data_IF_476537012665
#
_entry.id   IF_476537012665
#
_cell.length_a   1.000
_cell.length_b   1.000
_cell.length_c   1.000
_cell.angle_alpha   90.00
_cell.angle_beta   90.00
_cell.angle_gamma   90.00
#
_symmetry.space_group_name_H-M   'P 1'
#
loop_
_entity.id
_entity.type
_entity.pdbx_description
1 polymer ?
#
# COMPACT_ATOMS: atom_id res chain seq x y z
N UNK A 1 -63.46 -2.85 53.94
CA UNK A 1 -62.62 -0.90 52.79
C UNK A 1 -61.37 -1.93 52.51
N UNK A 2 -61.08 -2.16 50.77
CA UNK A 2 -59.85 -2.69 50.22
C UNK A 2 -59.45 -1.91 49.60
N UNK A 3 -57.99 -1.15 49.47
CA UNK A 3 -57.20 -0.44 49.08
C UNK A 3 -56.92 -1.24 48.56
N UNK A 4 -56.83 -0.82 46.36
CA UNK A 4 -55.98 -1.64 45.41
C UNK A 4 -55.39 -0.46 45.15
N UNK A 5 -53.70 -0.77 45.51
CA UNK A 5 -52.66 -0.55 44.81
C UNK A 5 -52.24 -0.72 43.46
N UNK A 6 -52.25 0.00 42.56
CA UNK A 6 -52.04 0.27 41.30
C UNK A 6 -50.37 0.47 41.36
N UNK A 7 -49.37 -0.37 40.98
CA UNK A 7 -47.85 -0.46 40.91
C UNK A 7 -48.05 -0.08 38.85
N UNK A 8 -47.99 1.31 38.81
CA UNK A 8 -47.51 1.80 37.63
C UNK A 8 -46.02 0.96 37.16
N UNK A 9 -46.33 -0.05 36.10
CA UNK A 9 -44.83 -0.32 35.53
C UNK A 9 -44.71 0.97 34.33
N UNK A 10 -43.88 2.00 34.40
CA UNK A 10 -43.07 2.62 33.54
C UNK A 10 -41.93 1.58 33.13
N UNK A 11 -42.55 1.57 32.03
CA UNK A 11 -41.49 1.18 30.79
C UNK A 11 -40.63 1.76 30.11
N UNK A 12 -39.05 2.25 31.11
CA UNK A 12 -38.33 2.86 30.10
C UNK A 12 -37.74 2.24 29.10
N UNK A 13 -38.21 2.72 28.04
CA UNK A 13 -37.04 2.31 26.91
C UNK A 13 -35.98 3.13 26.03
N UNK A 14 -34.99 2.63 27.16
CA UNK A 14 -33.70 2.92 27.02
C UNK A 14 -33.49 3.15 24.96
N UNK A 15 -33.60 4.07 24.34
CA UNK A 15 -33.17 4.03 23.26
C UNK A 15 -31.75 4.31 23.14
N UNK A 16 -31.22 3.13 22.75
CA UNK A 16 -29.67 2.82 22.61
C UNK A 16 -29.56 3.98 21.39
N UNK A 17 -29.21 4.72 21.09
CA UNK A 17 -28.47 5.60 19.83
C UNK A 17 -27.27 4.57 19.91
N UNK A 18 -27.27 3.53 19.16
CA UNK A 18 -26.41 3.17 18.16
C UNK A 18 -25.60 4.25 17.86
N UNK A 19 -24.27 4.51 17.78
CA UNK A 19 -23.62 5.26 17.18
C UNK A 19 -23.45 5.26 16.11
N UNK A 20 -23.74 5.99 15.11
CA UNK A 20 -23.29 5.85 13.79
C UNK A 20 -22.29 5.41 13.31
N UNK A 21 -21.99 3.98 12.43
CA UNK A 21 -20.96 3.69 11.88
C UNK A 21 -20.27 4.22 11.01
N UNK A 22 -18.88 4.85 11.60
CA UNK A 22 -18.24 5.90 10.70
C UNK A 22 -17.96 5.68 9.23
N UNK A 23 -17.87 6.84 8.56
CA UNK A 23 -16.87 6.47 7.10
C UNK A 23 -16.04 6.24 6.83
N UNK A 24 -15.47 5.34 6.00
CA UNK A 24 -13.86 5.03 5.73
C UNK A 24 -13.64 5.94 4.26
N UNK A 25 -12.67 6.49 4.71
CA UNK A 25 -12.20 6.87 3.67
C UNK A 25 -10.26 6.41 3.34
N UNK A 26 -10.12 5.65 2.33
CA UNK A 26 -8.98 4.87 2.07
C UNK A 26 -8.00 5.64 0.57
N UNK A 27 -7.42 5.95 1.01
CA UNK A 27 -6.84 7.12 0.02
C UNK A 27 -5.35 6.15 -0.15
N UNK A 28 -5.11 5.46 -1.63
CA UNK A 28 -4.47 4.89 -1.80
C UNK A 28 -3.35 4.82 -2.78
N UNK A 29 -2.48 5.98 -2.84
CA UNK A 29 -1.59 6.40 -3.88
C UNK A 29 -0.39 5.02 -4.75
N UNK A 30 -0.06 5.13 -5.99
CA UNK A 30 0.07 4.46 -6.78
C UNK A 30 1.72 5.13 -6.80
N UNK A 31 3.17 4.18 -6.18
CA UNK A 31 4.13 4.15 -6.07
C UNK A 31 5.07 5.32 -5.62
N UNK A 32 4.19 5.85 -4.76
CA UNK A 32 4.61 7.40 -3.69
C UNK A 32 5.49 6.93 -3.00
N UNK A 33 6.85 7.46 -2.87
CA UNK A 33 7.87 6.79 -1.50
C UNK A 33 7.34 7.49 -0.87
N UNK A 34 7.85 7.49 0.40
CA UNK A 34 8.11 7.49 1.56
C UNK A 34 8.50 9.24 2.00
N UNK A 35 9.48 9.93 1.41
CA UNK A 35 10.14 10.92 1.23
C UNK A 35 9.35 11.44 -0.33
N UNK A 36 8.81 11.50 -0.50
CA UNK A 36 8.19 11.92 -1.96
C UNK A 36 6.72 13.03 -1.54
N UNK A 37 6.41 13.27 0.24
CA UNK A 37 5.35 14.15 0.56
C UNK A 37 6.02 15.12 1.30
N UNK A 38 5.24 16.23 1.51
CA UNK A 38 5.96 17.61 1.76
C UNK A 38 6.13 17.35 3.19
N UNK A 39 5.38 16.68 4.48
CA UNK A 39 6.08 16.93 5.86
C UNK A 39 7.18 15.82 6.25
N UNK A 40 7.68 14.67 4.86
CA UNK A 40 9.00 14.58 5.08
C UNK A 40 9.95 15.04 3.99
N UNK A 41 9.98 15.56 3.42
CA UNK A 41 10.35 16.19 2.29
C UNK A 41 9.55 17.95 1.89
N UNK A 42 10.44 18.67 2.12
CA UNK A 42 10.11 20.24 2.08
C UNK A 42 10.27 20.42 0.03
N UNK A 43 10.92 19.87 -0.49
CA UNK A 43 10.80 19.80 -1.68
C UNK A 43 9.52 19.70 -2.39
N UNK A 44 9.04 18.77 -2.17
CA UNK A 44 7.22 18.64 -2.60
C UNK A 44 6.02 19.29 -1.90
N UNK A 45 5.40 20.04 -2.78
CA UNK A 45 4.88 20.84 -2.07
C UNK A 45 3.21 19.70 -2.03
N UNK A 46 2.74 19.28 -0.65
CA UNK A 46 1.75 18.71 -0.56
C UNK A 46 0.90 19.45 0.77
N UNK A 47 0.41 20.48 0.98
CA UNK A 47 -0.02 21.64 1.45
C UNK A 47 -1.12 20.66 2.46
N UNK A 48 -2.37 19.86 1.85
CA UNK A 48 -3.24 19.07 2.10
C UNK A 48 -2.95 17.52 3.12
N UNK A 49 -2.13 16.82 2.23
CA UNK A 49 -1.56 15.91 2.93
C UNK A 49 -0.55 16.31 4.33
N UNK A 50 0.00 17.72 4.41
CA UNK A 50 0.79 18.07 5.50
C UNK A 50 -0.32 18.21 6.34
N UNK A 51 -1.95 18.78 5.58
CA UNK A 51 -2.49 19.09 7.17
C UNK A 51 -3.12 17.72 7.56
N UNK A 52 -3.48 16.67 6.65
CA UNK A 52 -3.52 15.63 7.30
C UNK A 52 -2.53 14.98 8.60
N UNK A 53 -1.24 14.98 7.79
CA UNK A 53 -0.19 14.93 9.16
C UNK A 53 -0.54 15.86 10.21
N UNK A 54 -0.55 16.84 10.42
CA UNK A 54 -0.36 17.85 11.23
C UNK A 54 -1.56 17.70 12.03
N UNK A 55 -2.75 17.01 11.51
CA UNK A 55 -3.49 16.80 12.39
C UNK A 55 -4.30 15.64 12.98
N UNK A 56 -3.64 14.02 12.41
CA UNK A 56 -3.81 12.93 12.19
C UNK A 56 -2.43 12.23 13.22
N UNK A 57 -2.53 11.04 13.23
CA UNK A 57 -1.22 10.39 13.02
C UNK A 57 -0.02 9.68 12.90
N UNK A 58 0.84 9.92 12.07
CA UNK A 58 1.83 10.04 11.59
C UNK A 58 2.17 8.27 11.84
N UNK A 59 2.82 7.58 10.84
CA UNK A 59 3.56 6.45 11.12
C UNK A 59 4.68 6.41 10.88
N UNK A 60 5.87 6.53 11.99
CA UNK A 60 7.32 6.38 11.42
C UNK A 60 8.05 5.36 10.68
N UNK A 61 7.14 3.86 10.85
CA UNK A 61 7.61 2.67 10.58
C UNK A 61 6.50 1.86 9.83
N UNK A 62 5.73 2.35 8.85
CA UNK A 62 4.72 1.93 7.98
C UNK A 62 5.35 1.53 6.90
N UNK A 63 4.66 0.43 6.73
CA UNK A 63 5.24 -0.68 5.41
C UNK A 63 4.07 -1.08 4.52
N UNK A 64 4.64 -1.38 3.09
CA UNK A 64 3.48 -2.21 2.08
C UNK A 64 3.73 -3.51 2.79
N UNK A 65 2.78 -4.36 2.14
CA UNK A 65 3.18 -5.99 2.39
C UNK A 65 3.78 -6.45 1.27
N UNK A 66 4.28 -5.71 0.19
CA UNK A 66 4.95 -5.81 -0.93
C UNK A 66 5.41 -5.09 -1.45
N UNK A 67 6.68 -5.16 -2.49
CA UNK A 67 7.45 -3.76 -3.24
C UNK A 67 7.08 -3.77 -4.31
N UNK A 68 5.35 -3.92 -4.63
CA UNK A 68 4.83 -3.86 -5.91
C UNK A 68 3.54 -4.00 -5.62
N UNK A 69 2.42 -3.48 -6.81
CA UNK A 69 1.30 -2.44 -6.54
C UNK A 69 0.32 -4.08 -6.70
N UNK A 70 0.19 -4.83 -7.50
CA UNK A 70 -0.63 -6.01 -7.31
C UNK A 70 -0.40 -6.69 -6.06
N UNK A 71 0.87 -7.08 -5.82
CA UNK A 71 0.83 -8.09 -4.82
C UNK A 71 0.59 -7.08 -3.02
N UNK A 72 0.93 -6.09 -3.26
CA UNK A 72 0.18 -5.34 -1.87
C UNK A 72 -1.05 -5.10 -2.17
N UNK A 73 -1.83 -4.59 -2.84
CA UNK A 73 -3.22 -4.79 -2.63
C UNK A 73 -3.53 -5.71 -2.80
N UNK A 74 -3.01 -7.02 -3.35
CA UNK A 74 -3.80 -7.81 -3.19
C UNK A 74 -4.15 -8.43 -1.45
N UNK A 75 -2.40 -8.18 -0.58
CA UNK A 75 -2.33 -8.44 0.65
C UNK A 75 -3.17 -7.60 1.11
N UNK A 76 -3.22 -6.21 1.06
CA UNK A 76 -4.03 -5.59 1.74
C UNK A 76 -5.77 -5.39 2.01
N UNK A 77 -6.13 -5.83 0.26
CA UNK A 77 -7.64 -6.05 0.43
C UNK A 77 -8.04 -7.87 0.85
N UNK A 78 -6.87 -8.44 1.09
CA UNK A 78 -7.35 -9.82 1.53
C UNK A 78 -7.16 -9.85 3.32
N UNK A 79 -6.47 -8.92 4.16
CA UNK A 79 -5.83 -8.75 4.88
C UNK A 79 -4.69 -9.89 5.31
N UNK A 80 -4.30 -11.06 4.33
CA UNK A 80 -3.72 -11.93 4.15
C UNK A 80 -1.99 -11.69 3.06
N UNK A 81 -1.15 -12.54 3.75
CA UNK A 81 0.14 -12.45 3.62
C UNK A 81 0.00 -13.39 2.10
N UNK A 82 1.25 -12.81 0.99
CA UNK A 82 1.09 -13.20 -0.08
C UNK A 82 1.23 -14.89 -0.51
N UNK A 83 1.94 -15.31 0.21
CA UNK A 83 2.09 -16.66 0.55
C UNK A 83 0.20 -17.60 0.44
N UNK A 84 -1.01 -16.99 1.09
CA UNK A 84 -2.00 -17.49 1.52
C UNK A 84 -2.86 -17.36 0.38
N UNK A 85 -2.53 -16.58 -1.20
CA UNK A 85 -3.37 -16.10 -1.92
C UNK A 85 -2.33 -16.39 -3.55
N UNK A 86 -0.84 -16.30 -3.20
CA UNK A 86 -0.61 -16.60 -4.63
C UNK A 86 0.02 -15.56 -5.25
N UNK A 87 -0.25 -14.39 -5.06
CA UNK A 87 0.17 -13.13 -5.48
C UNK A 87 1.10 -12.58 -4.94
N UNK A 88 2.35 -12.89 -6.01
CA UNK A 88 3.43 -12.32 -5.33
C UNK A 88 4.60 -11.25 -6.05
N UNK A 89 4.00 -10.56 -7.55
CA UNK A 89 4.28 -9.72 -8.51
C UNK A 89 3.01 -9.60 -9.84
N UNK A 90 4.06 -8.35 -10.25
CA UNK A 90 3.30 -7.99 -11.15
C UNK A 90 3.35 -8.89 -12.68
N UNK A 91 2.23 -9.79 -12.97
CA UNK A 91 2.39 -10.27 -14.29
C UNK A 91 3.11 -11.66 -14.15
N UNK A 92 3.82 -12.15 -14.75
CA UNK A 92 5.27 -12.94 -14.69
C UNK A 92 6.27 -13.02 -13.60
N UNK A 93 6.37 -14.24 -13.04
CA UNK A 93 7.36 -14.15 -11.69
C UNK A 93 8.95 -14.93 -12.39
N UNK A 94 8.98 -14.65 -14.10
CA UNK A 94 9.98 -15.16 -14.96
C UNK A 94 10.69 -14.11 -15.57
N UNK A 95 10.55 -12.52 -14.49
CA UNK A 95 11.18 -11.28 -15.81
C UNK A 95 12.67 -11.62 -15.31
N UNK A 96 13.27 -10.95 -16.19
CA UNK A 96 14.47 -10.36 -16.97
C UNK A 96 14.75 -11.79 -17.48
N UNK A 97 16.35 -11.62 -18.16
CA UNK A 97 17.28 -13.09 -18.82
C UNK A 97 17.11 -14.39 -18.59
N UNK A 98 16.70 -15.84 -19.42
CA UNK A 98 16.65 -16.49 -18.12
C UNK A 98 18.12 -16.90 -18.05
N UNK A 99 18.97 -17.21 -18.68
CA UNK A 99 20.61 -17.39 -17.82
C UNK A 99 21.00 -16.72 -17.12
N UNK A 100 20.32 -15.48 -16.89
CA UNK A 100 20.81 -14.94 -15.33
C UNK A 100 19.71 -15.45 -13.92
N UNK A 101 18.65 -15.95 -13.99
CA UNK A 101 18.40 -16.77 -13.24
C UNK A 101 18.54 -18.56 -12.95
N UNK A 102 19.61 -18.32 -11.45
CA UNK A 102 19.46 -19.65 -11.03
C UNK A 102 18.78 -20.82 -10.92
N UNK A 103 17.27 -20.64 -10.57
CA UNK A 103 16.67 -21.48 -10.21
C UNK A 103 15.33 -21.08 -10.63
N UNK A 104 14.36 -21.78 -10.91
CA UNK A 104 12.47 -21.84 -11.19
C UNK A 104 11.84 -20.78 -10.00
N UNK A 105 11.48 -19.95 -10.53
CA UNK A 105 10.47 -19.30 -9.77
C UNK A 105 8.96 -19.99 -9.38
N UNK A 106 8.29 -19.47 -8.19
CA UNK A 106 7.08 -19.60 -7.79
C UNK A 106 6.22 -19.77 -8.85
N UNK A 107 5.21 -20.14 -9.77
CA UNK A 107 4.12 -19.60 -10.04
C UNK A 107 3.28 -18.50 -10.05
N UNK A 108 3.24 -16.89 -10.26
CA UNK A 108 2.76 -16.16 -9.88
C UNK A 108 0.92 -16.42 -10.27
N UNK A 109 0.35 -16.04 -9.24
CA UNK A 109 -1.01 -15.55 -9.43
C UNK A 109 -1.08 -14.14 -9.95
N UNK A 110 -1.73 -13.99 -10.78
CA UNK A 110 -2.47 -12.76 -11.59
C UNK A 110 -3.28 -11.95 -10.71
N UNK A 111 -4.59 -12.60 -10.39
CA UNK A 111 -5.18 -11.91 -9.59
C UNK A 111 -5.69 -12.17 -8.30
N UNK A 112 -6.90 -11.94 -7.49
CA UNK A 112 -6.87 -12.58 -6.38
C UNK A 112 -7.94 -13.32 -6.41
N UNK A 113 -7.69 -15.16 -5.73
CA UNK A 113 -8.53 -16.01 -6.13
C UNK A 113 -9.87 -15.71 -5.45
N UNK A 114 -11.15 -16.01 -6.56
CA UNK A 114 -12.36 -15.43 -5.98
C UNK A 114 -12.92 -16.27 -4.42
N UNK A 115 -12.23 -17.52 -4.06
CA UNK A 115 -12.68 -17.84 -2.26
C UNK A 115 -12.02 -16.58 -1.26
N UNK A 116 -11.33 -15.57 -1.66
CA UNK A 116 -10.81 -14.86 -0.78
C UNK A 116 -11.93 -13.76 -0.25
N UNK A 117 -12.20 -13.40 0.50
CA UNK A 117 -13.09 -12.09 0.72
C UNK A 117 -12.60 -10.98 1.13
N UNK A 118 -13.24 -9.96 0.31
CA UNK A 118 -12.15 -8.62 0.26
C UNK A 118 -12.94 -7.50 1.58
N UNK A 119 -11.86 -6.99 1.82
CA UNK A 119 -12.48 -6.16 2.88
C UNK A 119 -13.69 -5.21 2.33
N UNK A 120 -13.82 -4.79 1.09
CA UNK A 120 -14.99 -4.28 0.38
C UNK A 120 -16.24 -5.12 0.26
N UNK A 121 -15.95 -6.79 0.03
CA UNK A 121 -16.98 -7.43 0.54
C UNK A 121 -17.89 -7.62 1.89
N UNK A 122 -16.70 -7.23 2.81
CA UNK A 122 -17.01 -7.37 4.41
C UNK A 122 -17.80 -6.30 5.04
N UNK A 123 -16.80 -4.94 4.41
CA UNK A 123 -18.21 -3.96 4.55
C UNK A 123 -18.95 -3.87 4.08
N UNK A 124 -19.22 -3.89 2.78
CA UNK A 124 -20.52 -4.20 2.42
C UNK A 124 -21.36 -5.11 3.30
N UNK A 125 -21.42 -5.93 3.39
CA UNK A 125 -22.24 -7.00 4.05
C UNK A 125 -22.69 -6.47 5.62
N UNK A 126 -21.45 -5.38 6.21
CA UNK A 126 -21.88 -5.03 7.22
C UNK A 126 -22.72 -3.37 7.15
N UNK A 127 -22.65 -3.19 5.88
CA UNK A 127 -24.02 -2.03 5.71
C UNK A 127 -23.40 -0.95 5.12
N UNK A 128 -22.19 -0.60 4.67
CA UNK A 128 -21.44 0.40 3.87
C UNK A 128 -21.95 0.24 2.89
N UNK A 129 -21.62 1.47 1.86
CA UNK A 129 -22.19 1.72 0.63
C UNK A 129 -20.63 2.01 0.21
N UNK A 130 -20.21 1.40 -0.54
CA UNK A 130 -19.32 1.23 -1.05
C UNK A 130 -18.36 1.62 -2.68
N UNK A 131 -17.40 2.36 -3.04
CA UNK A 131 -17.02 2.75 -4.35
C UNK A 131 -15.46 2.71 -4.41
N UNK A 132 -15.08 2.38 -5.37
CA UNK A 132 -13.61 2.34 -5.78
C UNK A 132 -13.58 3.39 -7.37
N UNK A 133 -12.44 3.74 -7.06
CA UNK A 133 -12.09 5.39 -7.79
C UNK A 133 -11.00 4.99 -8.38
N UNK A 134 -10.33 4.09 -9.11
CA UNK A 134 -9.21 4.23 -9.94
C UNK A 134 -8.36 2.68 -10.18
N UNK A 135 -7.08 2.56 -9.50
CA UNK A 135 -6.67 1.20 -9.67
C UNK A 135 -6.74 0.40 -9.06
N UNK A 136 -7.24 -0.41 -9.91
CA UNK A 136 -7.55 -2.08 -8.62
C UNK A 136 -6.39 -3.12 -8.66
N UNK A 137 -5.91 -3.47 -10.12
CA UNK A 137 -5.03 -4.22 -10.62
C UNK A 137 -4.79 -5.61 -9.49
N UNK A 138 -5.56 -5.95 -9.16
CA UNK A 138 -6.17 -7.78 -8.29
C UNK A 138 -7.35 -8.50 -8.79
N UNK A 139 -8.11 -7.59 -9.53
CA UNK A 139 -9.48 -8.33 -10.16
C UNK A 139 -9.97 -8.04 -11.55
N UNK A 140 -11.11 -8.43 -11.91
CA UNK A 140 -10.94 -7.57 -13.55
C UNK A 140 -11.61 -6.26 -13.45
N UNK A 141 -12.68 -6.84 -12.29
CA UNK A 141 -14.09 -5.60 -12.02
C UNK A 141 -14.34 -5.62 -10.60
N UNK A 142 -13.61 -4.63 -9.77
CA UNK A 142 -14.24 -4.09 -8.66
C UNK A 142 -15.59 -4.14 -7.94
N UNK A 143 -16.43 -4.35 -9.22
CA UNK A 143 -18.27 -4.52 -8.58
C UNK A 143 -18.02 -6.45 -8.34
N UNK A 144 -17.47 -7.10 -8.44
CA UNK A 144 -17.26 -8.39 -8.24
C UNK A 144 -16.65 -8.81 -6.89
N UNK A 145 -15.88 -7.61 -6.42
CA UNK A 145 -14.99 -8.06 -5.30
C UNK A 145 -15.50 -6.91 -4.17
N UNK A 146 -16.84 -6.96 -4.00
CA UNK A 146 -17.72 -5.94 -3.04
C UNK A 146 -18.00 -4.18 -3.24
N UNK A 147 -17.14 -3.70 -4.04
CA UNK A 147 -17.78 -2.84 -4.78
C UNK A 147 -18.96 -2.59 -5.37
N UNK A 148 -20.20 -1.78 -4.73
CA UNK A 148 -21.29 -1.33 -5.62
C UNK A 148 -21.21 -0.35 -6.74
N UNK A 149 -19.79 0.64 -6.56
CA UNK A 149 -19.65 1.54 -7.51
C UNK A 149 -18.47 1.21 -8.19
N UNK A 150 -17.92 1.42 -9.40
CA UNK A 150 -16.57 1.45 -9.57
C UNK A 150 -16.33 2.46 -10.77
N UNK A 151 -14.97 3.21 -10.95
CA UNK A 151 -15.12 4.58 -11.75
C UNK A 151 -13.03 4.14 -11.93
N UNK A 152 -12.95 3.40 -13.23
CA UNK A 152 -11.79 3.71 -13.21
C UNK A 152 -10.93 2.28 -13.40
N UNK A 153 -11.53 0.95 -12.18
CA UNK A 153 -11.02 0.60 -11.98
C UNK A 153 -10.94 -0.97 -12.36
N UNK A 154 -9.84 -1.78 -13.01
CA UNK A 154 -9.64 -3.00 -13.57
C UNK A 154 -8.52 -4.32 -13.50
N UNK A 155 -7.88 -4.51 -14.09
CA UNK A 155 -6.69 -5.70 -14.05
C UNK A 155 -5.34 -4.79 -14.12
N UNK A 156 -5.71 -3.64 -15.04
CA UNK A 156 -4.44 -3.32 -15.32
C UNK A 156 -3.33 -2.36 -14.41
N UNK A 157 -2.00 -2.21 -14.54
CA UNK A 157 -1.27 -1.76 -13.36
C UNK A 157 -1.19 -0.31 -13.54
N UNK A 158 -1.25 0.41 -14.66
CA UNK A 158 -0.81 1.18 -14.76
C UNK A 158 -1.94 2.22 -16.04
N UNK A 159 -1.81 3.50 -15.93
CA UNK A 159 -2.69 4.37 -16.67
C UNK A 159 -2.66 3.98 -18.46
N UNK A 160 -3.19 2.57 -18.82
CA UNK A 160 -2.66 2.65 -20.35
C UNK A 160 -3.87 2.90 -21.14
N UNK A 161 -3.47 3.30 -22.73
CA UNK A 161 -4.60 3.75 -23.09
C UNK A 161 -5.15 5.00 -23.18
N UNK A 162 -4.42 5.81 -23.15
CA UNK A 162 -4.32 7.50 -22.99
C UNK A 162 -3.20 8.32 -22.13
N UNK A 163 -3.06 7.76 -21.12
CA UNK A 163 -2.20 7.76 -20.13
C UNK A 163 -3.23 8.56 -18.75
N UNK A 164 -2.57 10.25 -18.35
CA UNK A 164 -3.62 10.50 -17.64
C UNK A 164 -4.28 11.19 -17.94
N UNK A 165 -4.29 11.94 -19.64
CA UNK A 165 -5.18 12.88 -19.63
C UNK A 165 -6.44 12.16 -20.85
N UNK A 166 -7.33 12.93 -20.80
CA UNK A 166 -8.04 12.34 -22.06
C UNK A 166 -7.78 12.70 -23.65
N UNK A 167 -8.27 11.98 -24.60
CA UNK A 167 -9.22 11.21 -24.41
C UNK A 167 -8.39 9.85 -24.32
N UNK A 168 -9.67 8.66 -23.26
CA UNK A 168 -8.91 7.39 -22.93
C UNK A 168 -9.44 6.66 -24.47
N UNK A 169 -8.72 6.26 -24.94
CA UNK A 169 -9.47 5.17 -26.25
C UNK A 169 -9.38 3.73 -25.70
N UNK A 170 -9.40 3.58 -24.59
CA UNK A 170 -9.52 1.98 -24.25
C UNK A 170 -9.22 1.69 -22.35
N UNK A 171 -9.89 0.55 -22.10
CA UNK A 171 -9.89 0.22 -20.40
C UNK A 171 -11.07 0.82 -19.99
N UNK A 172 -11.24 0.76 -18.73
CA UNK A 172 -12.03 1.38 -18.20
C UNK A 172 -12.58 2.98 -17.71
N UNK A 173 -11.72 3.37 -18.24
CA UNK A 173 -11.60 4.79 -18.88
C UNK A 173 -12.31 5.46 -19.59
N UNK A 174 -12.74 4.42 -20.71
CA UNK A 174 -12.86 4.59 -22.12
C UNK A 174 -14.34 5.33 -22.12
N UNK A 175 -15.25 4.70 -21.57
CA UNK A 175 -16.30 5.36 -21.38
C UNK A 175 -16.68 7.03 -21.18
N UNK A 176 -15.70 7.56 -20.48
CA UNK A 176 -15.50 8.40 -19.81
C UNK A 176 -15.42 9.74 -20.72
N UNK A 177 -13.96 9.48 -21.98
CA UNK A 177 -13.96 10.18 -22.62
C UNK A 177 -14.84 11.31 -23.30
N UNK A 178 -16.04 10.39 -23.97
CA UNK A 178 -16.86 11.38 -24.74
C UNK A 178 -17.98 12.53 -23.84
N UNK A 179 -17.92 12.33 -22.41
CA UNK A 179 -18.23 13.21 -21.52
C UNK A 179 -17.93 14.20 -20.86
N UNK A 180 -16.42 14.42 -21.15
CA UNK A 180 -15.55 15.42 -20.82
C UNK A 180 -14.59 16.26 -21.79
N UNK A 181 -14.47 17.76 -21.35
CA UNK A 181 -12.80 18.13 -22.50
C UNK A 181 -12.17 17.10 -22.65
N UNK A 182 -11.42 17.37 -23.66
CA UNK A 182 -9.77 16.91 -24.13
C UNK A 182 -9.10 17.54 -23.08
N UNK A 183 -7.74 17.14 -22.67
CA UNK A 183 -7.04 17.43 -21.43
C UNK A 183 -7.90 16.77 -20.26
N UNK A 184 -8.47 16.67 -19.70
CA UNK A 184 -9.29 16.37 -18.31
C UNK A 184 -8.36 15.57 -17.73
N UNK A 185 -8.01 15.77 -16.56
CA UNK A 185 -6.89 14.95 -15.94
C UNK A 185 -7.31 13.30 -15.18
N UNK A 186 -7.58 11.96 -15.41
CA UNK A 186 -8.42 10.98 -15.19
C UNK A 186 -9.14 11.45 -13.48
N UNK A 187 -7.45 11.65 -12.38
CA UNK A 187 -7.72 11.83 -10.77
C UNK A 187 -9.25 13.40 -10.89
N UNK A 188 -9.57 13.94 -11.67
CA UNK A 188 -10.51 14.91 -11.47
C UNK A 188 -11.92 14.27 -11.89
N UNK A 189 -11.94 12.68 -12.77
CA UNK A 189 -12.89 12.30 -12.71
C UNK A 189 -13.36 11.80 -11.66
N UNK A 190 -12.55 10.90 -10.92
CA UNK A 190 -12.36 10.13 -10.02
C UNK A 190 -12.94 10.69 -8.69
N UNK A 191 -12.07 12.25 -8.48
CA UNK A 191 -12.96 13.27 -7.45
C UNK A 191 -14.36 13.65 -7.33
N UNK A 192 -14.63 13.39 -8.79
CA UNK A 192 -16.05 14.12 -9.04
C UNK A 192 -16.48 12.96 -8.82
N UNK A 193 -16.31 11.57 -9.05
CA UNK A 193 -17.70 10.88 -8.63
C UNK A 193 -17.22 10.50 -7.08
N UNK A 194 -16.21 10.69 -6.81
CA UNK A 194 -16.04 10.20 -4.82
C UNK A 194 -17.03 11.36 -4.52
N UNK A 195 -17.26 13.07 -4.86
CA UNK A 195 -18.17 14.03 -3.86
C UNK A 195 -19.56 13.55 -4.56
N UNK A 196 -20.02 13.00 -5.97
CA UNK A 196 -21.18 12.75 -6.32
C UNK A 196 -22.03 11.64 -5.04
N UNK A 197 -20.69 10.76 -4.95
CA UNK A 197 -20.96 9.62 -4.22
C UNK A 197 -21.59 10.10 -2.50
N UNK A 198 -20.43 10.67 -2.11
CA UNK A 198 -20.77 11.14 -0.58
C UNK A 198 -21.63 12.13 -0.83
N UNK A 199 -22.49 13.03 -1.38
CA UNK A 199 -23.95 13.71 -1.92
C UNK A 199 -24.95 12.52 -1.75
N UNK A 200 -24.56 11.59 -2.59
CA UNK A 200 -25.87 10.52 -2.28
C UNK A 200 -25.92 9.51 -1.38
N UNK A 201 -25.00 9.44 -0.29
CA UNK A 201 -25.34 8.74 0.99
C UNK A 201 -24.37 9.28 2.14
N UNK A 202 -24.95 11.04 1.98
CA UNK A 202 -24.40 11.48 3.65
C UNK A 202 -25.10 10.98 4.66
N UNK A 203 -25.75 10.12 4.69
CA UNK A 203 -26.91 9.66 5.57
C UNK A 203 -26.63 7.80 6.15
N UNK A 204 -25.53 7.66 5.42
CA UNK A 204 -25.17 5.85 4.94
C UNK A 204 -23.82 6.19 5.72
N UNK A 205 -23.54 5.02 5.98
CA UNK A 205 -22.00 4.73 6.02
C UNK A 205 -21.35 4.18 5.17
N UNK A 206 -20.11 5.05 4.89
CA UNK A 206 -19.44 5.05 3.24
C UNK A 206 -17.92 3.94 3.55
N UNK A 207 -17.77 3.11 2.69
CA UNK A 207 -16.51 2.97 2.14
C UNK A 207 -15.92 3.40 1.03
N UNK A 208 -14.79 4.05 0.67
CA UNK A 208 -14.90 5.21 -0.15
C UNK A 208 -12.85 4.76 -0.50
N UNK A 209 -12.70 3.91 -1.29
CA UNK A 209 -11.57 3.59 -1.77
C UNK A 209 -10.84 4.77 -3.14
N UNK A 210 -10.18 5.58 -2.54
CA UNK A 210 -9.66 6.41 -3.70
C UNK A 210 -8.63 5.93 -4.02
N UNK A 211 -8.35 5.25 -5.41
CA UNK A 211 -7.17 4.62 -5.46
C UNK A 211 -6.27 5.30 -6.47
N UNK A 212 -5.90 6.52 -6.71
CA UNK A 212 -5.64 7.09 -8.58
C UNK A 212 -4.35 6.25 -8.67
N UNK A 213 -3.91 6.51 -9.90
CA UNK A 213 -3.08 5.84 -11.01
C UNK A 213 -1.73 7.06 -10.62
N UNK A 214 -2.15 7.83 -9.85
CA UNK A 214 -1.50 8.91 -9.47
C UNK A 214 -0.11 8.29 -8.35
N UNK A 215 1.54 8.47 -8.71
CA UNK A 215 2.26 8.82 -9.43
C UNK A 215 2.74 7.98 -9.98
N UNK A 216 2.66 6.60 -10.57
CA UNK A 216 3.05 5.71 -11.37
C UNK A 216 2.89 5.81 -12.77
N UNK A 217 4.51 5.37 -13.41
CA UNK A 217 4.57 5.74 -14.66
C UNK A 217 3.74 5.24 -15.62
N UNK A 218 3.29 6.18 -16.69
CA UNK A 218 4.10 7.03 -17.77
C UNK A 218 4.66 8.34 -16.52
N UNK A 219 5.64 8.66 -16.38
CA UNK A 219 5.75 10.33 -15.76
C UNK A 219 5.80 11.42 -16.71
N UNK A 220 4.43 12.06 -16.15
CA UNK A 220 3.65 12.99 -17.39
C UNK A 220 3.83 14.39 -16.45
N UNK A 221 4.10 15.01 -16.66
CA UNK A 221 3.82 16.34 -16.35
C UNK A 221 2.71 16.98 -16.39
N UNK A 222 2.57 17.83 -15.25
CA UNK A 222 1.26 18.16 -14.99
C UNK A 222 1.24 19.95 -15.28
N UNK A 223 0.87 20.22 -16.47
CA UNK A 223 1.02 21.54 -16.99
C UNK A 223 0.27 22.78 -15.46
N UNK A 224 -0.51 22.98 -14.63
CA UNK A 224 -0.62 23.50 -13.69
C UNK A 224 0.23 23.77 -12.44
N UNK A 225 1.11 22.79 -12.24
CA UNK A 225 1.86 22.80 -10.99
C UNK A 225 3.41 22.65 -11.60
N UNK A 226 3.52 21.87 -12.81
CA UNK A 226 5.17 21.46 -13.24
C UNK A 226 6.28 22.73 -13.48
N UNK A 227 5.91 24.22 -13.45
CA UNK A 227 6.60 25.14 -12.86
C UNK A 227 7.10 25.49 -11.71
N UNK A 228 6.58 25.21 -10.60
CA UNK A 228 6.83 24.84 -9.36
C UNK A 228 8.10 24.42 -9.22
N UNK A 229 8.75 23.36 -9.69
CA UNK A 229 9.71 22.79 -9.34
C UNK A 229 11.04 23.07 -10.38
N UNK A 230 10.81 23.68 -11.08
CA UNK A 230 11.95 23.39 -11.94
C UNK A 230 13.53 23.98 -11.37
N UNK A 231 13.53 24.52 -10.60
CA UNK A 231 14.41 24.47 -9.69
C UNK A 231 15.14 24.08 -8.38
N UNK A 232 13.97 22.75 -8.24
CA UNK A 232 13.60 21.92 -6.97
C UNK A 232 15.03 21.33 -6.58
N UNK A 233 15.62 20.82 -7.96
CA UNK A 233 16.51 20.06 -7.74
C UNK A 233 16.01 18.51 -7.81
N UNK A 234 14.78 18.57 -7.52
CA UNK A 234 14.08 16.97 -8.16
C UNK A 234 12.78 16.64 -9.08
N UNK A 235 12.84 15.89 -9.92
CA UNK A 235 11.91 15.33 -10.89
C UNK A 235 10.89 16.41 -10.91
N UNK A 236 10.99 17.67 -11.73
CA UNK A 236 9.36 18.13 -11.96
C UNK A 236 8.70 17.56 -12.09
N UNK A 237 8.16 16.94 -13.56
CA UNK A 237 6.92 15.83 -13.59
C UNK A 237 6.56 15.27 -12.91
N UNK A 238 7.56 14.25 -12.25
CA UNK A 238 6.87 13.72 -11.12
C UNK A 238 6.43 14.22 -10.04
N UNK A 239 7.23 15.60 -9.29
CA UNK A 239 6.81 16.07 -8.27
C UNK A 239 5.34 16.87 -8.83
N UNK A 240 5.35 17.53 -9.58
CA UNK A 240 3.92 18.20 -10.33
C UNK A 240 2.60 16.58 -9.97
N UNK A 241 2.82 15.60 -10.65
CA UNK A 241 1.94 14.60 -10.18
C UNK A 241 1.33 13.99 -9.01
N UNK A 242 2.56 14.68 -7.64
CA UNK A 242 2.71 14.32 -6.43
C UNK A 242 1.37 15.43 -5.90
N UNK A 243 1.73 17.11 -6.67
CA UNK A 243 0.86 17.90 -5.86
C UNK A 243 -0.16 18.04 -6.86
N UNK A 244 -0.59 17.50 -7.97
CA UNK A 244 -2.16 17.10 -8.65
C UNK A 244 -2.47 15.78 -7.58
N UNK A 245 -2.02 15.11 -7.21
CA UNK A 245 -2.41 13.84 -5.81
C UNK A 245 -3.43 14.65 -4.60
N UNK A 246 -2.22 15.85 -4.05
CA UNK A 246 -2.46 16.33 -3.12
C UNK A 246 -3.73 17.45 -3.13
N UNK A 247 -3.69 17.76 -4.20
CA UNK A 247 -4.93 18.79 -4.60
C UNK A 247 -6.45 18.30 -4.58
N UNK A 248 -6.26 16.93 -5.23
CA UNK A 248 -7.02 15.95 -5.20
C UNK A 248 -7.95 15.96 -3.72
N UNK A 249 -6.93 15.36 -2.82
CA UNK A 249 -7.14 14.67 -1.48
C UNK A 249 -7.84 16.46 -0.90
N UNK A 250 -7.42 17.52 -0.98
CA UNK A 250 -7.60 19.01 -0.31
C UNK A 250 -9.37 18.74 -0.99
N UNK A 251 -9.77 18.37 -2.23
CA UNK A 251 -11.00 18.76 -2.74
C UNK A 251 -11.76 17.43 -1.56
N UNK A 252 -11.56 16.86 -2.27
CA UNK A 252 -12.05 15.24 -1.14
C UNK A 252 -12.11 15.23 0.63
N UNK A 253 -10.93 16.16 1.16
CA UNK A 253 -11.26 16.49 2.50
C UNK A 253 -12.75 17.64 2.74
N UNK A 254 -12.34 19.00 2.21
CA UNK A 254 -13.28 20.12 1.89
C UNK A 254 -14.68 19.65 1.64
N UNK A 255 -14.78 18.36 1.09
CA UNK A 255 -16.27 18.22 0.80
C UNK A 255 -17.02 17.57 2.00
N UNK A 256 -16.01 16.71 2.88
CA UNK A 256 -16.18 16.07 3.90
C UNK A 256 -16.56 16.69 5.03
N UNK A 257 -15.70 18.09 4.96
CA UNK A 257 -16.14 18.88 6.20
C UNK A 257 -17.15 19.73 5.89
N UNK A 258 -17.47 20.52 4.02
CA UNK A 258 -18.58 21.04 4.31
C UNK A 258 -20.15 20.29 5.00
N UNK A 259 -20.48 18.95 4.09
CA UNK A 259 -21.26 18.22 4.84
C UNK A 259 -21.16 17.64 5.91
N UNK A 260 -20.36 18.06 6.90
CA UNK A 260 -20.21 17.69 8.48
C UNK A 260 -20.33 16.43 8.81
N UNK A 261 -19.33 15.96 7.82
CA UNK A 261 -19.14 14.30 8.03
C UNK A 261 -17.70 13.66 8.48
N UNK A 262 -16.64 14.95 8.49
CA UNK A 262 -15.42 14.89 8.97
C UNK A 262 -15.28 14.05 10.43
N UNK A 263 -15.94 14.39 11.61
CA UNK A 263 -15.93 14.64 12.73
C UNK A 263 -16.33 12.75 12.77
N UNK A 264 -17.01 12.06 12.26
CA UNK A 264 -17.13 11.01 11.58
C UNK A 264 -16.91 10.29 11.03
N UNK A 265 -15.71 10.10 10.13
CA UNK A 265 -14.52 9.93 9.10
C UNK A 265 -13.53 9.16 9.59
N UNK A 266 -12.92 8.16 9.67
CA UNK A 266 -11.31 7.62 9.70
C UNK A 266 -11.19 7.62 7.90
N UNK A 267 -10.36 8.68 7.73
CA UNK A 267 -9.43 9.08 6.53
C UNK A 267 -7.76 8.29 6.67
N UNK A 268 -6.96 7.32 5.99
CA UNK A 268 -6.51 6.52 5.94
C UNK A 268 -5.63 7.16 4.56
N UNK A 269 -4.42 7.96 4.58
CA UNK A 269 -3.46 8.29 3.48
C UNK A 269 -2.34 7.35 3.25
N UNK A 270 -2.00 6.77 2.19
CA UNK A 270 -1.03 6.00 2.29
C UNK A 270 -0.27 5.78 0.86
N UNK A 271 0.43 4.43 0.14
CA UNK A 271 1.23 4.26 -0.89
C UNK A 271 1.06 3.00 -0.63
N UNK A 272 0.91 2.01 -2.05
CA UNK A 272 0.83 0.55 -2.00
C UNK A 272 2.07 0.16 -2.16
N UNK A 273 2.97 0.44 -2.65
CA UNK A 273 4.45 0.35 -1.92
C UNK A 273 5.47 1.37 -2.42
N UNK A 274 6.83 1.38 -1.99
CA UNK A 274 7.63 2.21 -2.11
C UNK A 274 8.20 3.22 -3.42
N UNK A 275 8.73 4.54 -3.55
CA UNK A 275 8.89 5.23 -4.71
C UNK A 275 10.26 4.32 -5.86
N UNK A 276 9.57 5.16 -7.21
CA UNK A 276 10.51 4.43 -8.14
C UNK A 276 11.99 4.74 -7.46
N UNK A 277 13.26 4.63 -7.20
CA UNK A 277 14.76 5.11 -6.98
C UNK A 277 15.58 5.89 -8.27
N UNK A 278 14.94 5.57 -9.48
CA UNK A 278 15.26 5.76 -10.91
C UNK A 278 15.06 6.88 -11.04
N UNK A 279 13.56 7.61 -10.02
CA UNK A 279 12.84 8.92 -10.68
C UNK A 279 13.14 9.84 -9.87
N UNK A 280 13.25 9.24 -8.48
CA UNK A 280 13.15 10.06 -7.25
C UNK A 280 14.01 9.08 -6.33
N UNK A 281 15.05 9.94 -5.22
CA UNK A 281 15.78 9.10 -4.58
C UNK A 281 14.85 9.12 -3.17
N UNK A 282 15.04 7.90 -3.05
CA UNK A 282 14.21 7.94 -1.46
C UNK A 282 15.82 7.31 -0.33
N UNK A 283 16.16 8.25 -0.32
CA UNK A 283 17.23 8.95 0.68
C UNK A 283 16.87 9.28 2.18
N UNK A 284 16.89 8.94 3.38
CA UNK A 284 18.79 7.50 3.37
C UNK A 284 17.74 6.40 3.58
N UNK A 285 16.72 5.74 3.11
CA UNK A 285 16.02 4.53 2.69
C UNK A 285 17.02 3.87 1.46
N UNK A 286 17.43 2.72 1.17
CA UNK A 286 18.38 2.00 -0.22
C UNK A 286 17.18 1.99 -0.95
N UNK A 287 17.46 1.50 -2.05
CA UNK A 287 16.81 1.47 -2.79
C UNK A 287 15.39 1.72 -3.23
N UNK A 288 14.14 1.10 -3.65
CA UNK A 288 12.96 1.27 -4.06
C UNK A 288 12.00 0.24 -4.67
N UNK A 289 10.74 1.12 -5.54
CA UNK A 289 9.99 -0.46 -6.04
C UNK A 289 10.57 -1.67 -6.88
N UNK A 290 9.74 -2.94 -6.14
CA UNK A 290 10.51 -3.92 -6.79
C UNK A 290 11.95 -4.53 -5.47
N UNK A 291 12.09 -3.79 -4.92
CA UNK A 291 13.75 -4.45 -4.19
C UNK A 291 12.69 -4.39 -2.72
N UNK A 292 12.90 -5.00 -1.54
CA UNK A 292 12.93 -5.25 -0.48
C UNK A 292 13.36 -4.89 0.55
N UNK A 293 14.50 -4.36 0.27
CA UNK A 293 15.01 -2.75 1.21
C UNK A 293 14.84 -1.93 1.39
N UNK A 294 14.47 -0.75 2.45
CA UNK A 294 13.58 0.04 3.28
C UNK A 294 13.04 1.02 2.11
N UNK A 295 13.94 1.21 0.76
CA UNK A 295 13.32 2.20 0.03
C UNK A 295 12.07 1.69 -0.43
N UNK A 296 12.20 0.27 -0.70
CA UNK A 296 10.46 -0.29 -1.78
C UNK A 296 9.64 -0.97 -0.79
N UNK A 297 9.65 -0.99 0.13
CA UNK A 297 8.74 -1.72 0.91
C UNK A 297 8.00 -0.28 2.02
N UNK A 298 8.55 0.94 2.27
CA UNK A 298 8.45 1.69 3.19
C UNK A 298 7.48 2.44 2.52
N UNK A 299 6.22 2.90 2.97
CA UNK A 299 5.20 4.06 2.32
C UNK A 299 5.05 5.03 3.51
N UNK A 300 4.54 5.97 3.08
CA UNK A 300 3.67 7.20 3.95
C UNK A 300 2.58 6.63 4.61
N UNK A 301 2.21 7.18 5.78
CA UNK A 301 1.33 6.12 6.22
C UNK A 301 0.34 7.67 7.30
N UNK A 302 -0.55 8.65 6.91
CA UNK A 302 -1.30 8.87 8.36
C UNK A 302 -2.78 8.55 7.97
N UNK A 303 -3.47 8.34 9.57
CA UNK A 303 -4.19 7.84 9.64
C UNK A 303 -4.98 9.48 10.53
N UNK A 304 -6.47 9.64 9.91
CA UNK A 304 -6.69 10.90 10.52
C UNK A 304 -8.19 10.89 10.71
N UNK A 305 -8.89 11.42 11.92
CA UNK A 305 -10.00 11.28 12.21
C UNK A 305 -9.80 11.95 13.39
N UNK A 306 -10.73 13.09 12.91
CA UNK A 306 -11.25 14.39 14.63
C UNK A 306 -11.72 13.51 15.25
N UNK A 307 -11.50 14.28 16.87
CA UNK A 307 -12.33 14.01 17.86
C UNK A 307 -11.54 12.47 18.39
N UNK A 308 -11.89 11.51 17.62
CA UNK A 308 -11.12 9.91 17.54
C UNK A 308 -9.53 9.85 17.90
N UNK A 309 -8.99 10.47 16.66
CA UNK A 309 -6.96 10.19 16.99
C UNK A 309 -6.69 11.30 17.46
N UNK A 310 -6.21 11.72 18.67
CA UNK A 310 -5.12 12.52 18.78
C UNK A 310 -3.82 12.80 17.90
N UNK A 311 -3.38 14.04 17.07
CA UNK A 311 -2.52 14.93 16.55
C UNK A 311 -0.92 14.20 17.18
N UNK A 312 -0.10 13.54 16.52
CA UNK A 312 1.22 13.21 16.89
C UNK A 312 2.30 12.02 15.96
N UNK A 313 2.89 11.56 16.75
CA UNK A 313 3.51 10.12 15.30
C UNK A 313 3.53 9.00 16.37
N UNK A 314 3.53 8.00 15.63
CA UNK A 314 3.94 6.51 16.16
C UNK A 314 4.81 5.86 15.41
N UNK A 315 6.02 5.48 16.84
CA UNK A 315 7.39 4.58 16.20
C UNK A 315 6.33 3.36 15.93
N UNK A 316 5.36 2.93 16.57
CA UNK A 316 5.40 1.30 16.18
C UNK A 316 5.53 0.46 14.38
N UNK A 317 5.82 -0.76 14.49
CA UNK A 317 5.81 -1.52 13.02
C UNK A 317 4.57 -1.68 12.53
N UNK A 318 3.97 -1.31 11.91
CA UNK A 318 2.74 -1.47 11.35
C UNK A 318 2.72 -1.95 9.68
N UNK A 319 1.76 -2.46 9.30
CA UNK A 319 1.42 -2.79 7.98
C UNK A 319 0.40 -2.76 7.31
N UNK A 320 0.49 -1.93 6.03
CA UNK A 320 -1.27 -2.01 5.22
C UNK A 320 -1.97 -3.12 5.31
N UNK A 321 -1.67 -4.34 5.14
CA UNK A 321 -1.96 -5.66 5.64
C UNK A 321 -3.25 -5.11 6.77
N UNK A 322 -2.54 -4.53 7.96
CA UNK A 322 -3.28 -3.74 9.17
C UNK A 322 -4.92 -3.57 8.85
N UNK A 323 -5.15 -2.70 7.39
CA UNK A 323 -6.13 -1.76 7.21
C UNK A 323 -7.06 -2.94 7.02
N UNK A 324 -7.13 -3.91 6.61
CA UNK A 324 -8.51 -4.67 6.73
C UNK A 324 -9.04 -4.93 8.10
N UNK A 325 -8.18 -5.98 8.95
CA UNK A 325 -8.79 -5.71 10.25
C UNK A 325 -9.06 -4.63 11.23
N UNK A 326 -8.48 -3.22 11.00
CA UNK A 326 -8.99 -2.02 11.28
C UNK A 326 -10.40 -1.67 11.08
N UNK A 327 -10.11 -1.64 9.55
CA UNK A 327 -11.37 -1.16 8.88
C UNK A 327 -12.50 -2.14 9.63
N UNK A 328 -12.74 -3.25 10.03
CA UNK A 328 -13.87 -3.85 10.45
C UNK A 328 -14.03 -3.31 12.14
N UNK A 329 -12.88 -3.72 12.58
CA UNK A 329 -12.82 -3.04 14.31
C UNK A 329 -13.94 -2.04 13.97
N UNK A 330 -13.09 -0.53 13.21
CA UNK A 330 -14.07 0.44 13.49
C UNK A 330 -15.36 0.97 12.95
N UNK A 331 -15.48 -0.18 12.15
CA UNK A 331 -17.02 -0.50 11.40
C UNK A 331 -17.95 -1.13 12.44
N UNK A 332 -17.29 -1.89 13.60
CA UNK A 332 -17.83 -2.78 14.51
C UNK A 332 -18.55 -3.95 14.26
N UNK A 333 -17.84 -4.56 12.93
CA UNK A 333 -18.12 -5.60 12.94
C UNK A 333 -17.06 -6.95 13.28
N UNK A 334 -17.60 -8.13 13.24
CA UNK A 334 -16.83 -8.96 13.90
C UNK A 334 -15.27 -9.56 12.58
N UNK A 335 -14.11 -9.61 13.51
CA UNK A 335 -12.93 -9.61 13.12
C UNK A 335 -12.60 -11.34 12.32
N UNK A 336 -12.66 -11.44 11.02
CA UNK A 336 -12.76 -12.79 10.84
C UNK A 336 -11.36 -13.51 11.19
N UNK A 337 -11.01 -14.91 11.67
CA UNK A 337 -10.02 -15.33 12.13
C UNK A 337 -8.75 -15.56 11.06
N UNK A 338 -9.35 -15.51 10.05
CA UNK A 338 -8.16 -15.81 8.63
C UNK A 338 -7.67 -14.84 8.27
N UNK A 339 -7.25 -13.61 8.93
CA UNK A 339 -6.58 -12.19 8.55
C UNK A 339 -5.27 -12.44 9.18
N UNK A 340 -3.95 -11.73 9.05
CA UNK A 340 -2.76 -11.98 9.24
C UNK A 340 -2.45 -10.71 9.75
N UNK A 341 -3.06 -9.96 9.49
CA UNK A 341 -3.09 -8.24 9.76
C UNK A 341 -3.16 -8.38 11.39
N UNK A 342 -3.46 -6.93 12.21
CA UNK A 342 -3.99 -6.71 13.31
C UNK A 342 -4.77 -5.23 13.48
N UNK A 343 -5.59 -5.35 14.05
CA UNK A 343 -6.76 -4.09 14.14
C UNK A 343 -5.58 -2.76 14.89
N UNK A 344 -5.35 -1.52 13.67
CA UNK A 344 -4.50 -0.73 14.76
C UNK A 344 -5.07 0.11 15.33
N UNK A 345 -6.59 0.03 15.72
CA UNK A 345 -7.37 0.59 16.70
C UNK A 345 -6.76 1.17 18.37
N UNK A 346 -5.75 0.02 18.83
CA UNK A 346 -5.49 0.53 19.98
C UNK A 346 -3.99 1.54 20.12
N UNK A 347 -3.75 1.94 18.86
CA UNK A 347 -2.72 2.82 18.21
C UNK A 347 -3.48 4.41 17.87
N UNK A 348 -4.13 3.99 17.18
CA UNK A 348 -5.62 5.32 17.17
C UNK A 348 -5.78 5.92 18.07
N UNK A 349 -6.37 5.19 19.20
CA UNK A 349 -7.31 5.34 20.18
C UNK A 349 -6.24 6.22 21.66
N UNK A 350 -4.79 5.52 21.15
CA UNK A 350 -4.02 6.06 22.18
C UNK A 350 -4.41 4.71 23.79
N UNK A 351 -5.06 3.65 23.27
CA UNK A 351 -5.88 2.87 24.68
C UNK A 351 -5.25 1.76 24.47
N UNK A 352 -5.30 1.00 25.57
CA UNK A 352 -4.78 -0.38 25.12
C UNK A 352 -3.45 -1.05 25.25
N UNK A 353 -2.67 -2.23 25.44
CA UNK A 353 -1.24 -2.17 25.33
C UNK A 353 -0.90 -2.91 23.84
N UNK A 354 -0.29 -2.12 22.76
CA UNK A 354 -0.22 -2.49 21.31
C UNK A 354 1.22 -3.95 21.84
N UNK A 355 1.64 -4.63 21.07
CA UNK A 355 2.04 -5.40 21.21
C UNK A 355 2.68 -5.55 19.39
N UNK A 356 4.20 -5.42 19.28
CA UNK A 356 4.74 -4.64 18.23
C UNK A 356 4.75 -6.50 17.75
N UNK A 357 4.59 -6.49 15.98
CA UNK A 357 4.39 -8.04 15.90
C UNK A 357 5.75 -8.09 14.38
N UNK A 358 6.17 -9.14 14.39
CA UNK A 358 7.78 -9.14 13.29
C UNK A 358 6.42 -9.33 12.05
N UNK A 359 7.37 -8.17 11.14
CA UNK A 359 6.46 -7.83 9.67
C UNK A 359 7.59 -8.84 8.89
N UNK A 360 6.98 -9.19 8.27
CA UNK A 360 7.67 -10.79 6.84
C UNK A 360 7.48 -10.34 5.53
N UNK A 361 8.03 -10.76 4.58
CA UNK A 361 7.52 -10.33 2.80
C UNK A 361 8.47 -11.84 2.14
N UNK A 362 7.86 -12.34 1.60
CA UNK A 362 8.24 -13.10 0.46
C UNK A 362 8.00 -13.37 -0.70
N UNK A 363 9.19 -13.00 -1.47
CA UNK A 363 9.07 -12.67 -3.06
C UNK A 363 9.69 -13.79 -3.68
N UNK A 364 9.11 -15.26 -3.80
CA UNK A 364 10.13 -16.46 -4.84
C UNK A 364 9.61 -15.63 -5.95
N UNK A 365 10.29 -14.64 -6.36
CA UNK A 365 9.93 -14.50 -7.82
C UNK A 365 11.39 -13.36 -8.21
N UNK A 366 11.55 -13.29 -9.73
CA UNK A 366 12.38 -12.65 -10.32
C UNK A 366 11.65 -11.16 -10.78
N UNK A 367 12.54 -9.97 -10.42
CA UNK A 367 12.50 -8.91 -10.84
C UNK A 367 13.46 -8.13 -11.69
N UNK A 368 13.36 -8.14 -12.60
CA UNK A 368 14.55 -7.52 -14.16
C UNK A 368 14.60 -6.20 -12.89
N UNK A 369 16.17 -5.24 -13.49
CA UNK A 369 16.40 -3.84 -12.76
C UNK A 369 15.47 -3.24 -13.63
N UNK A 370 14.99 -1.79 -13.16
CA UNK A 370 14.53 -0.67 -13.86
C UNK A 370 16.09 -0.10 -14.73
N UNK A 371 16.77 0.38 -13.71
CA UNK A 371 18.43 0.55 -14.12
C UNK A 371 19.54 0.47 -13.34
N UNK A 372 20.03 -0.22 -13.08
CA UNK A 372 21.10 -1.21 -12.98
C UNK A 372 21.74 -0.28 -11.91
N UNK A 373 22.73 0.79 -12.29
CA UNK A 373 22.87 1.67 -12.13
C UNK A 373 22.15 2.84 -10.78
N UNK A 374 21.03 2.50 -10.71
CA UNK A 374 20.25 3.97 -9.85
C UNK A 374 19.20 2.53 -9.05
N UNK A 375 19.01 1.25 -9.07
CA UNK A 375 18.70 0.54 -8.72
C UNK A 375 18.69 0.68 -7.02
N UNK A 376 19.84 0.69 -6.76
CA UNK A 376 20.29 0.80 -5.50
C UNK A 376 19.86 -1.20 -4.73
N UNK A 377 19.70 -1.78 -5.79
CA UNK A 377 19.45 -3.48 -5.53
C UNK A 377 20.82 -4.24 -5.16
N UNK A 378 20.57 -5.49 -4.55
CA UNK A 378 21.45 -6.48 -4.20
C UNK A 378 22.17 -6.64 -5.53
N UNK A 379 22.04 -6.31 -6.86
CA UNK A 379 22.79 -6.63 -7.99
C UNK A 379 22.28 -5.93 -9.18
N UNK A 380 22.95 -5.56 -9.87
CA UNK A 380 22.40 -4.64 -10.93
C UNK A 380 21.69 -5.14 -12.09
N UNK A 381 20.91 -6.49 -11.82
CA UNK A 381 20.35 -7.29 -12.98
C UNK A 381 18.94 -7.91 -12.85
N UNK A 382 18.78 -7.28 -11.23
CA UNK A 382 17.50 -7.37 -10.72
C UNK A 382 17.30 -6.62 -9.49
N UNK A 383 15.93 -6.22 -9.32
CA UNK A 383 15.58 -5.44 -8.21
C UNK A 383 15.37 -6.12 -7.19
N UNK A 384 14.59 -7.35 -7.54
CA UNK A 384 14.49 -8.66 -6.16
C UNK A 384 15.15 -9.94 -7.63
N UNK A 385 15.64 -10.79 -6.19
CA UNK A 385 15.80 -11.95 -6.36
C UNK A 385 14.91 -12.87 -5.31
N UNK A 386 14.59 -14.55 -5.76
CA UNK A 386 13.70 -15.10 -5.06
C UNK A 386 14.69 -15.12 -3.70
N UNK A 387 13.30 -14.44 -2.47
CA UNK A 387 13.90 -14.73 -0.98
C UNK A 387 12.88 -14.46 -0.50
N UNK A 388 12.89 -14.07 1.22
CA UNK A 388 11.86 -13.58 2.05
C UNK A 388 12.83 -12.60 2.82
N UNK A 389 12.32 -11.67 3.43
CA UNK A 389 12.99 -10.73 4.57
C UNK A 389 11.94 -10.81 5.78
N UNK A 390 12.57 -10.28 6.97
CA UNK A 390 11.77 -10.50 8.59
C UNK A 390 12.34 -8.97 8.74
N UNK A 391 11.13 -8.54 9.42
CA UNK A 391 11.81 -7.13 10.35
C UNK A 391 11.20 -7.03 11.88
N UNK A 392 11.77 -7.48 12.33
CA UNK A 392 11.54 -7.07 13.69
C UNK A 392 12.83 -6.46 14.98
N UNK A 393 11.76 -5.25 15.44
CA UNK A 393 12.17 -4.11 16.52
C UNK A 393 13.16 -3.73 15.38
N UNK A 394 14.26 -3.26 15.51
CA UNK A 394 15.33 -2.35 15.37
C UNK A 394 15.99 -3.89 13.85
N UNK A 395 15.44 -4.68 14.24
CA UNK A 395 16.36 -6.11 13.05
C UNK A 395 15.64 -6.02 11.62
N UNK A 396 16.62 -6.18 10.41
CA UNK A 396 15.90 -6.53 8.86
C UNK A 396 17.36 -7.65 8.54
N UNK A 397 16.06 -8.38 8.39
CA UNK A 397 17.22 -9.98 7.56
C UNK A 397 16.40 -10.20 6.28
N UNK A 398 17.64 -10.07 5.26
CA UNK A 398 17.28 -10.65 4.36
C UNK A 398 17.45 -12.43 3.79
N UNK A 399 16.80 -12.83 3.25
CA UNK A 399 17.50 -14.30 3.14
C UNK A 399 16.71 -14.85 1.25
N UNK A 400 18.41 -15.02 0.55
CA UNK A 400 18.22 -15.46 -0.86
C UNK A 400 17.92 -16.67 -1.61
N UNK A 401 17.35 -17.21 -2.00
CA UNK A 401 16.99 -18.98 -2.17
C UNK A 401 17.98 -19.56 -3.09
N UNK A 402 18.52 -18.28 -4.27
CA UNK A 402 19.22 -18.90 -5.43
C UNK A 402 21.02 -19.24 -4.47
N UNK A 403 21.38 -18.79 -3.33
CA UNK A 403 22.64 -18.74 -3.09
C UNK A 403 22.74 -19.39 -1.40
N UNK A 404 21.60 -18.96 -0.78
CA UNK A 404 21.37 -19.05 0.68
C UNK A 404 22.10 -17.89 1.52
N UNK A 405 22.43 -17.07 0.79
CA UNK A 405 22.84 -15.40 1.73
C UNK A 405 22.05 -15.14 2.29
N UNK A 406 22.53 -14.57 3.44
CA UNK A 406 21.81 -14.21 4.51
C UNK A 406 22.56 -12.18 4.61
N UNK A 407 21.26 -11.19 4.75
CA UNK A 407 21.93 -10.03 5.20
C UNK A 407 20.95 -9.63 6.55
N UNK A 408 22.12 -9.16 7.23
CA UNK A 408 21.03 -8.76 8.57
C UNK A 408 22.00 -7.36 8.67
N UNK A 409 20.81 -6.03 9.28
CA UNK A 409 21.11 -4.88 9.17
C UNK A 409 20.54 -4.64 10.35
N UNK A 410 20.91 -3.31 11.55
CA UNK A 410 20.22 -2.54 12.21
C UNK A 410 19.79 -1.09 11.72
N UNK A 411 18.58 -1.20 11.54
CA UNK A 411 17.85 -0.40 11.51
C UNK A 411 18.18 1.37 11.66
N UNK A 412 18.10 1.29 13.11
CA UNK A 412 18.73 2.03 14.33
C UNK A 412 20.23 2.88 13.99
N UNK A 413 20.58 2.31 13.66
CA UNK A 413 21.85 2.69 13.10
C UNK A 413 22.38 2.93 11.88
N UNK A 414 21.79 1.75 11.40
CA UNK A 414 22.24 1.71 9.56
C UNK A 414 20.60 1.77 8.53
N UNK A 415 20.05 2.75 8.67
CA UNK A 415 18.93 2.85 8.18
C UNK A 415 18.79 2.44 6.42
N UNK A 416 20.02 2.99 5.92
CA UNK A 416 20.09 2.52 4.63
C UNK A 416 20.33 1.38 3.86
N UNK A 417 20.58 0.19 4.79
CA UNK A 417 20.99 -1.22 4.63
C UNK A 417 22.19 -1.28 4.15
N UNK A 418 23.57 -0.59 4.62
CA UNK A 418 24.70 -0.43 3.56
C UNK A 418 25.88 -1.63 4.12
N UNK A 419 25.68 -1.82 5.77
CA UNK A 419 26.49 -2.96 6.95
C UNK A 419 25.69 -3.95 7.04
N UNK A 420 26.03 -5.22 6.18
CA UNK A 420 25.81 -6.46 6.42
C UNK A 420 26.68 -6.81 7.83
N UNK A 421 25.60 -7.03 8.87
CA UNK A 421 26.73 -8.05 10.02
C UNK A 421 25.76 -9.34 10.12
N UNK A 422 25.78 -9.95 9.43
CA UNK A 422 25.50 -11.14 9.19
C UNK A 422 27.10 -12.18 10.01
N UNK A 423 28.47 -11.69 9.32
CA UNK A 423 29.73 -12.45 10.07
C UNK A 423 30.01 -11.68 11.51
N UNK A 424 29.65 -10.64 11.78
CA UNK A 424 29.41 -9.98 13.28
C UNK A 424 28.87 -10.49 14.16
N UNK A 425 27.40 -10.74 13.82
CA UNK A 425 26.69 -11.21 14.51
C UNK A 425 25.55 -12.72 14.41
N UNK A 426 25.86 -13.72 14.20
CA UNK A 426 26.17 -14.53 13.62
C UNK A 426 24.56 -15.78 14.50
N UNK A 427 24.51 -15.39 15.55
CA UNK A 427 23.95 -16.10 16.31
C UNK A 427 22.40 -14.91 16.21
N UNK A 428 22.17 -13.77 16.53
CA UNK A 428 21.76 -12.77 15.58
C UNK A 428 20.64 -13.23 14.52
N UNK A 429 21.89 -13.57 13.46
CA UNK A 429 20.86 -13.87 12.33
C UNK A 429 20.34 -14.95 11.79
N UNK A 430 21.10 -16.14 13.02
CA UNK A 430 20.64 -17.55 12.99
C UNK A 430 18.87 -17.51 14.19
N UNK A 431 19.03 -16.60 14.81
CA UNK A 431 17.20 -16.65 15.84
C UNK A 431 16.74 -15.80 15.05
N UNK A 432 16.58 -14.80 13.74
CA UNK A 432 16.12 -14.27 13.13
C UNK A 432 15.61 -15.25 11.85
N UNK A 433 16.23 -15.72 11.46
CA UNK A 433 16.33 -16.80 10.31
C UNK A 433 15.10 -17.68 10.92
N UNK A 434 15.54 -17.98 11.95
CA UNK A 434 14.32 -19.31 12.67
C UNK A 434 13.35 -18.75 12.82
N UNK A 435 12.77 -17.36 12.88
CA UNK A 435 11.65 -17.01 12.98
C UNK A 435 11.30 -16.68 11.57
N UNK A 436 11.76 -16.69 10.53
CA UNK A 436 11.37 -16.36 9.81
C UNK A 436 10.66 -17.75 8.63
N UNK A 437 11.63 -18.79 9.31
CA UNK A 437 11.22 -19.87 8.26
C UNK A 437 9.74 -20.47 9.21
N UNK A 438 9.92 -20.41 10.79
CA UNK A 438 8.64 -20.97 11.11
C UNK A 438 7.23 -20.11 10.83
N UNK A 439 7.60 -18.83 10.54
CA UNK A 439 6.49 -17.78 9.58
C UNK A 439 5.92 -18.94 8.08
N UNK A 440 7.15 -18.99 7.80
CA UNK A 440 6.98 -19.49 6.17
C UNK A 440 6.29 -20.76 6.26
N UNK A 441 6.52 -21.62 7.70
CA UNK A 441 5.54 -23.00 7.84
C UNK A 441 4.66 -22.88 7.70
N UNK A 442 3.85 -21.65 9.37
CA UNK A 442 2.43 -21.12 8.91
C UNK A 442 1.91 -20.47 8.48
N UNK A 443 2.14 -19.98 7.15
CA UNK A 443 1.84 -19.49 5.96
C UNK A 443 1.92 -20.44 5.11
N UNK A 444 2.49 -21.78 5.13
CA UNK A 444 2.65 -22.91 4.08
C UNK A 444 3.75 -21.83 2.61
N UNK A 445 4.34 -21.15 2.48
CA UNK A 445 5.34 -20.10 1.93
C UNK A 445 6.11 -21.22 0.84
N UNK A 446 5.92 -21.19 -0.57
CA UNK A 446 6.47 -22.04 -1.26
C UNK A 446 7.77 -21.30 -1.15
N UNK A 447 9.18 -22.63 -1.35
CA UNK A 447 10.48 -22.18 -1.40
C UNK A 447 10.88 -22.60 -2.64
N UNK A 448 11.33 -21.72 -3.91
CA UNK A 448 11.52 -22.34 -4.87
C UNK A 448 13.18 -22.88 -4.83
N UNK A 449 13.12 -23.52 -5.20
CA UNK A 449 15.18 -24.93 -5.34
C UNK A 449 15.17 -25.42 -6.33
N UNK A 450 14.13 -25.76 -7.85
CA UNK A 450 14.66 -26.73 -8.49
C UNK A 450 15.51 -25.67 -10.14
N UNK A 451 16.71 -25.84 -10.08
CA UNK A 451 17.61 -25.59 -10.58
C UNK A 451 16.81 -25.32 -12.32
N UNK A 452 17.21 -23.59 -12.88
CA UNK A 452 16.94 -23.52 -14.04
C UNK A 452 17.74 -24.24 -15.29
N UNK A 453 17.74 -24.70 -15.70
CA UNK A 453 18.92 -25.37 -17.39
C UNK A 453 19.17 -24.45 -18.35
N UNK A 454 18.49 -23.12 -18.40
CA UNK A 454 18.75 -22.26 -19.07
C UNK A 454 20.16 -20.88 -18.34
N UNK A 455 20.36 -21.26 -17.43
CA UNK A 455 20.89 -20.70 -16.03
C UNK A 455 22.59 -20.90 -17.05
N UNK A 456 23.32 -19.35 -17.13
CA UNK A 456 24.69 -19.58 -17.27
C UNK A 456 25.75 -18.46 -16.36
N UNK A 457 26.35 -18.97 -15.64
CA UNK A 457 27.42 -18.21 -14.99
C UNK A 457 27.81 -18.03 -15.37
N UNK A 458 28.78 -17.93 -16.56
CA UNK A 458 29.41 -16.97 -17.38
C UNK A 458 28.77 -15.91 -18.09
N UNK A 459 27.91 -15.93 -18.37
CA UNK A 459 26.83 -15.13 -19.41
C UNK A 459 26.51 -14.15 -18.21
N UNK A 460 26.19 -14.51 -16.53
CA UNK A 460 25.92 -13.36 -15.62
C UNK A 460 26.91 -12.99 -15.39
N UNK A 461 27.95 -13.67 -15.07
CA UNK A 461 29.43 -12.89 -14.72
C UNK A 461 29.95 -12.02 -15.73
N UNK A 462 30.00 -12.24 -17.13
CA UNK A 462 30.14 -11.44 -18.06
C UNK A 462 29.59 -10.25 -18.13
N UNK A 463 27.83 -9.90 -17.62
CA UNK A 463 26.80 -9.46 -17.62
C UNK A 463 27.05 -8.16 -15.99
N UNK A 464 27.60 -8.76 -15.08
CA UNK A 464 27.90 -8.24 -13.97
C UNK A 464 29.31 -7.14 -14.11
N UNK A 465 29.90 -7.55 -14.79
CA UNK A 465 31.53 -6.98 -14.91
C UNK A 465 31.16 -5.83 -15.08
N UNK A 466 29.95 -5.62 -16.68
CA UNK A 466 30.09 -4.04 -16.92
C UNK A 466 29.38 -3.12 -15.79
N UNK A 467 28.82 -3.60 -15.09
CA UNK A 467 28.41 -2.40 -13.93
C UNK A 467 29.51 -2.27 -12.92
N UNK A 468 30.53 -3.25 -12.71
CA UNK A 468 31.83 -2.95 -11.36
C UNK A 468 33.08 -1.81 -12.68
N UNK A 469 32.83 -1.65 -13.96
CA UNK A 469 33.69 -0.70 -14.69
C UNK A 469 33.27 0.73 -14.87
N UNK A 470 32.06 0.80 -14.05
CA UNK A 470 31.36 2.23 -14.18
C UNK A 470 31.39 3.37 -12.59
#
# INVERSE_FOLDING_TARGET
MRIKCYIGFFLLLAYWVSAAQPNIVYINADDLGVMDVGFRNAKFRTPHINRLAANGLVFNNAYAPASNCAPSRACVHSGQWGPRHGVYTVGSSYRGKAQYRKIIPVQNQKLLPSYVCTMAEALRAGGYRTIHLGKYHIGEDPLKDGFEVNVGGDFTGGPKAGGYFSPWVSGSMAPWSESVPVDTHRIDIYTQQALRFIDAHADEPMFIHFSPYLVHGPITAVPEYVSHYQDSGINAAYASMVEKLDAAIGVLMQALEEKGLADNTLVVFCSDNGGIAAVNSQAPWRAGKGSYYEGGIRAPLVMYWPKTIAPGECAELVNSLDFYPTFIDVAGLPIKENLDGVSLVPLMSGSGTWKSVPQFWHFPVYLQAYNGAKDQARDPLFRTRPGSALRMDQWKLHEYFEDGAIELYDLSNDPGEQHNLVDLLPTKAAELKRILEDWRRTVAAPVPSKLNPNYDSQAEANELAKYRLN
#
